data_IF_841657369755
#
_entry.id   IF_841657369755
#
_cell.length_a   1.000
_cell.length_b   1.000
_cell.length_c   1.000
_cell.angle_alpha   90.00
_cell.angle_beta   90.00
_cell.angle_gamma   90.00
#
_symmetry.space_group_name_H-M   'P 1'
#
loop_
_entity.id
_entity.type
_entity.pdbx_description
1 polymer ?
#
# COMPACT_ATOMS: atom_id res chain seq x y z
N UNK A 1 10.93 -29.35 -29.39
CA UNK A 1 11.86 -27.83 -29.62
C UNK A 1 11.80 -27.57 -27.79
N UNK A 2 13.19 -27.74 -27.69
CA UNK A 2 13.77 -27.14 -26.20
C UNK A 2 13.97 -25.38 -26.52
N UNK A 3 13.16 -24.76 -26.28
CA UNK A 3 13.44 -23.36 -26.20
C UNK A 3 13.96 -23.23 -25.03
N UNK A 4 15.89 -23.43 -25.10
CA UNK A 4 16.24 -23.12 -23.94
C UNK A 4 16.28 -21.23 -23.71
N UNK A 5 15.34 -20.70 -22.91
CA UNK A 5 15.11 -19.08 -22.47
C UNK A 5 16.76 -18.96 -21.57
N UNK A 6 17.36 -17.94 -22.75
CA UNK A 6 18.41 -17.71 -21.81
C UNK A 6 18.09 -17.10 -20.58
N UNK A 7 18.72 -17.09 -19.38
CA UNK A 7 18.26 -16.48 -18.19
C UNK A 7 18.90 -14.77 -18.72
N UNK A 8 17.73 -13.92 -18.97
CA UNK A 8 17.83 -12.46 -18.41
C UNK A 8 19.13 -11.81 -17.68
N UNK A 9 20.01 -11.73 -18.23
CA UNK A 9 21.41 -10.87 -16.93
C UNK A 9 20.33 -9.91 -16.00
N UNK A 10 20.73 -9.67 -15.01
CA UNK A 10 19.82 -8.61 -14.09
C UNK A 10 19.73 -7.43 -14.64
N UNK A 11 21.16 -6.76 -15.23
CA UNK A 11 21.26 -5.78 -15.74
C UNK A 11 20.48 -4.87 -16.85
N UNK A 12 19.67 -6.10 -17.43
CA UNK A 12 18.74 -5.96 -18.45
C UNK A 12 17.31 -6.36 -18.58
N UNK A 13 16.41 -6.92 -17.15
CA UNK A 13 15.59 -7.25 -16.86
C UNK A 13 14.86 -5.81 -16.32
N UNK A 14 15.72 -4.80 -14.96
CA UNK A 14 15.09 -3.61 -14.68
C UNK A 14 14.85 -2.85 -15.66
N UNK A 15 15.58 -2.39 -16.61
CA UNK A 15 15.13 -1.15 -17.80
C UNK A 15 13.66 -2.12 -18.73
N UNK A 16 14.13 -3.10 -19.00
CA UNK A 16 12.67 -3.75 -19.75
C UNK A 16 11.53 -4.08 -18.62
N UNK A 17 11.41 -4.26 -17.51
CA UNK A 17 9.98 -3.95 -16.60
C UNK A 17 9.89 -2.54 -16.32
N UNK A 18 10.90 -2.08 -16.16
CA UNK A 18 10.25 -0.38 -16.08
C UNK A 18 9.40 0.13 -17.53
N UNK A 19 9.82 -0.28 -18.81
CA UNK A 19 9.19 0.21 -20.17
C UNK A 19 7.65 -0.46 -19.98
N UNK A 20 7.62 -1.95 -19.66
CA UNK A 20 6.42 -2.51 -19.74
C UNK A 20 5.36 -2.10 -18.70
N UNK A 21 5.57 -1.55 -17.61
CA UNK A 21 5.11 -0.65 -16.44
C UNK A 21 4.85 1.08 -16.85
N UNK A 22 6.03 1.21 -17.61
CA UNK A 22 5.47 3.12 -18.25
C UNK A 22 4.43 2.84 -19.22
N UNK A 23 3.45 2.49 -19.90
CA UNK A 23 2.92 1.81 -20.46
C UNK A 23 1.51 3.49 -20.31
N UNK A 24 1.42 3.93 -20.96
CA UNK A 24 0.25 5.44 -20.53
C UNK A 24 -1.03 4.75 -20.15
N UNK A 25 -1.55 3.50 -20.81
CA UNK A 25 -3.34 3.38 -20.67
C UNK A 25 -2.99 2.54 -19.59
N UNK A 26 -1.61 1.46 -18.83
CA UNK A 26 -1.53 1.38 -17.82
C UNK A 26 -1.34 2.43 -16.40
N UNK A 27 -0.73 3.50 -16.80
CA UNK A 27 -0.83 4.72 -15.32
C UNK A 27 -2.06 5.43 -15.73
N UNK A 28 -2.72 5.07 -17.14
CA UNK A 28 -3.74 5.65 -16.79
C UNK A 28 -5.27 4.86 -15.71
N UNK A 29 -5.03 3.48 -16.27
CA UNK A 29 -5.75 2.43 -15.62
C UNK A 29 -5.64 3.05 -13.77
N UNK A 30 -4.30 2.57 -13.42
CA UNK A 30 -4.11 3.00 -11.74
C UNK A 30 -4.31 4.77 -11.51
N UNK A 31 -4.16 5.51 -12.45
CA UNK A 31 -4.56 7.12 -12.16
C UNK A 31 -6.03 6.99 -11.66
N UNK A 32 -7.02 6.61 -12.81
CA UNK A 32 -8.53 6.82 -12.90
C UNK A 32 -8.88 6.01 -11.89
N UNK A 33 -8.74 4.66 -11.38
CA UNK A 33 -8.63 4.20 -10.44
C UNK A 33 -8.25 4.41 -8.60
N UNK A 34 -7.07 5.17 -8.59
CA UNK A 34 -7.06 5.83 -7.33
C UNK A 34 -7.77 7.37 -7.72
N UNK A 35 -8.60 8.26 -8.22
CA UNK A 35 -8.77 9.07 -8.38
C UNK A 35 -10.32 8.90 -8.24
N UNK A 36 -10.98 7.58 -8.63
CA UNK A 36 -11.59 7.02 -8.43
C UNK A 36 -12.24 7.27 -7.07
N UNK A 37 -11.21 6.37 -6.52
CA UNK A 37 -11.21 6.01 -4.60
C UNK A 37 -10.68 7.55 -4.08
N UNK A 38 -10.17 8.28 -4.26
CA UNK A 38 -10.02 9.32 -3.86
C UNK A 38 -10.89 9.94 -3.37
N UNK A 39 -12.25 10.53 -4.65
CA UNK A 39 -13.17 11.15 -4.42
C UNK A 39 -14.10 10.19 -4.01
N UNK A 40 -14.39 8.98 -3.50
CA UNK A 40 -15.01 8.53 -2.50
C UNK A 40 -15.05 9.40 -0.95
N UNK A 41 -13.89 9.51 -0.43
CA UNK A 41 -13.20 9.94 0.29
C UNK A 41 -13.63 11.50 0.39
N UNK A 42 -13.41 12.12 -0.36
CA UNK A 42 -13.08 13.73 -1.10
C UNK A 42 -14.60 14.03 -0.78
N UNK A 43 -15.30 13.80 -1.94
CA UNK A 43 -16.63 14.59 -2.06
C UNK A 43 -17.39 14.75 -0.90
N UNK A 44 -17.65 13.81 -0.22
CA UNK A 44 -18.45 13.67 1.58
C UNK A 44 -17.90 14.60 2.21
N UNK A 45 -16.22 14.65 1.92
CA UNK A 45 -15.78 15.87 3.21
C UNK A 45 -16.08 17.31 2.08
N UNK A 46 -15.97 17.52 0.83
CA UNK A 46 -16.00 18.89 0.19
C UNK A 46 -17.24 19.24 0.63
N UNK A 47 -18.48 18.98 0.64
CA UNK A 47 -19.80 18.94 0.43
C UNK A 47 -20.26 18.91 2.38
N UNK A 48 -19.53 18.37 3.44
CA UNK A 48 -19.51 18.99 4.60
C UNK A 48 -19.05 20.25 4.96
N UNK A 49 -17.85 19.93 4.55
CA UNK A 49 -17.04 21.51 4.88
C UNK A 49 -17.49 23.07 4.22
N UNK A 50 -18.40 22.29 3.00
CA UNK A 50 -18.86 23.01 2.28
C UNK A 50 -20.17 23.75 3.51
N UNK A 51 -20.99 23.11 3.57
CA UNK A 51 -21.85 23.52 4.74
C UNK A 51 -21.73 23.75 5.85
N UNK A 52 -20.43 23.99 6.17
CA UNK A 52 -19.97 24.42 7.60
C UNK A 52 -19.20 26.02 7.19
N UNK A 53 -18.88 25.90 6.34
CA UNK A 53 -17.94 27.04 6.36
C UNK A 53 -18.18 28.30 4.97
N UNK A 54 -19.21 27.61 4.58
CA UNK A 54 -20.06 28.44 3.12
C UNK A 54 -20.65 29.55 3.59
N UNK A 55 -21.66 29.38 4.56
CA UNK A 55 -22.39 30.07 4.99
C UNK A 55 -21.62 31.13 6.44
N UNK A 56 -20.29 31.20 6.70
CA UNK A 56 -19.43 31.73 7.73
C UNK A 56 -19.35 32.84 7.33
N UNK A 57 -19.70 33.99 8.37
CA UNK A 57 -19.04 35.89 7.88
C UNK A 57 -17.68 35.45 7.91
N UNK A 58 -17.17 34.73 8.13
CA UNK A 58 -15.48 34.70 8.30
C UNK A 58 -14.61 33.72 6.92
N UNK A 59 -15.88 33.28 6.26
CA UNK A 59 -15.75 32.70 5.09
C UNK A 59 -14.16 33.21 4.28
N UNK A 60 -13.96 34.55 4.32
CA UNK A 60 -12.92 34.80 3.32
C UNK A 60 -11.64 35.01 4.43
N UNK A 61 -11.60 35.16 5.33
CA UNK A 61 -10.70 34.88 6.74
C UNK A 61 -10.43 33.48 6.48
N UNK A 62 -10.90 32.52 6.35
CA UNK A 62 -10.69 30.95 6.31
C UNK A 62 -9.89 30.54 4.71
N UNK A 63 -10.37 30.99 3.61
CA UNK A 63 -10.23 30.89 2.37
C UNK A 63 -8.88 31.26 2.63
N UNK A 64 -8.38 32.54 2.92
CA UNK A 64 -7.20 33.07 2.65
C UNK A 64 -6.10 33.01 3.78
N UNK A 65 -6.46 31.95 5.16
CA UNK A 65 -5.45 31.11 5.56
C UNK A 65 -5.01 32.28 7.32
N UNK A 66 -6.53 33.31 7.12
CA UNK A 66 -6.12 33.94 8.50
C UNK A 66 -6.67 33.57 9.55
N UNK A 67 -7.56 32.40 9.40
CA UNK A 67 -7.85 32.33 10.35
C UNK A 67 -8.07 30.72 10.95
N UNK A 68 -6.94 29.94 10.80
CA UNK A 68 -6.64 28.68 10.75
C UNK A 68 -7.26 27.93 11.74
N UNK A 69 -7.57 28.26 13.08
CA UNK A 69 -8.09 28.00 14.08
C UNK A 69 -9.37 27.80 13.96
N UNK A 70 -10.25 28.24 13.44
CA UNK A 70 -11.65 28.28 13.08
C UNK A 70 -12.07 27.04 12.50
N UNK A 71 -10.97 26.96 11.18
CA UNK A 71 -11.05 25.41 10.68
C UNK A 71 -10.92 24.53 11.50
N UNK A 72 -9.48 24.63 11.88
CA UNK A 72 -8.99 23.76 13.62
C UNK A 72 -10.66 23.53 14.17
N UNK A 73 -11.16 23.95 14.83
CA UNK A 73 -11.91 24.27 15.76
C UNK A 73 -13.51 23.42 14.85
N UNK A 74 -13.83 23.62 13.52
CA UNK A 74 -14.57 22.54 12.83
C UNK A 74 -14.06 21.14 12.45
N UNK A 75 -12.89 21.09 12.26
CA UNK A 75 -12.54 19.53 12.45
C UNK A 75 -12.34 18.94 13.57
N UNK A 76 -12.45 19.90 14.75
CA UNK A 76 -12.07 19.40 16.45
C UNK A 76 -13.72 19.53 16.70
N UNK A 77 -14.95 19.96 16.70
CA UNK A 77 -16.14 19.94 16.63
C UNK A 77 -16.38 18.28 16.96
N UNK A 78 -17.03 18.11 18.44
CA UNK A 78 -17.35 17.03 19.05
C UNK A 78 -18.89 16.33 18.17
N UNK A 79 -18.44 15.03 17.60
CA UNK A 79 -19.69 14.26 17.45
C UNK A 79 -19.70 13.99 15.56
N UNK A 80 -19.00 14.97 14.66
CA UNK A 80 -19.33 14.88 13.60
C UNK A 80 -17.97 14.68 12.17
N UNK A 81 -16.73 15.73 12.55
CA UNK A 81 -16.23 15.90 11.44
C UNK A 81 -15.09 14.55 11.84
N UNK A 82 -14.75 14.29 12.62
CA UNK A 82 -13.51 12.88 12.75
C UNK A 82 -14.15 11.81 12.65
N UNK A 83 -15.43 11.84 12.84
CA UNK A 83 -16.35 10.37 12.22
C UNK A 83 -16.10 10.13 11.18
N UNK A 84 -17.21 11.13 10.13
CA UNK A 84 -17.41 11.21 8.86
C UNK A 84 -15.98 11.26 7.99
N UNK A 85 -15.17 12.00 8.62
CA UNK A 85 -14.01 11.92 8.11
C UNK A 85 -13.40 10.30 8.09
N UNK A 86 -13.24 9.66 9.30
CA UNK A 86 -12.61 8.71 9.26
C UNK A 86 -13.08 7.16 8.49
N UNK A 87 -14.99 7.51 8.41
CA UNK A 87 -15.68 6.45 7.82
C UNK A 87 -15.03 7.25 6.36
N UNK A 88 -14.99 7.78 5.83
CA UNK A 88 -14.96 8.04 3.91
C UNK A 88 -13.39 7.22 3.83
N UNK A 89 -12.10 7.80 4.83
CA UNK A 89 -11.38 7.50 4.22
C UNK A 89 -11.28 6.12 4.84
N UNK A 90 -11.82 4.96 5.83
CA UNK A 90 -11.97 3.64 5.52
C UNK A 90 -12.23 3.31 4.31
N UNK A 91 -13.42 3.95 4.39
CA UNK A 91 -14.57 3.93 2.64
C UNK A 91 -13.42 3.69 1.22
N UNK A 92 -13.20 4.54 1.08
CA UNK A 92 -12.13 4.91 0.46
C UNK A 92 -10.47 4.15 -0.18
N UNK A 93 -10.16 3.47 1.28
CA UNK A 93 -8.73 2.42 1.98
C UNK A 93 -9.72 1.51 1.20
N UNK A 94 -10.83 0.97 1.83
CA UNK A 94 -11.50 -0.94 1.40
C UNK A 94 -11.55 -0.66 -0.21
N UNK A 95 -11.86 0.20 -1.34
CA UNK A 95 -12.13 0.16 -2.34
C UNK A 95 -10.79 -0.22 -2.89
N UNK A 96 -10.06 0.95 -2.21
CA UNK A 96 -9.01 0.92 -3.24
C UNK A 96 -7.45 -0.29 -2.82
N UNK A 97 -7.90 -1.06 -1.70
CA UNK A 97 -7.57 -2.50 -1.53
C UNK A 97 -8.04 -3.63 -2.19
N UNK A 98 -9.18 -3.40 -2.60
CA UNK A 98 -9.78 -4.30 -3.02
C UNK A 98 -9.99 -4.42 -4.65
N UNK A 99 -9.11 -2.68 -5.07
CA UNK A 99 -9.24 -2.88 -6.40
C UNK A 99 -7.57 -3.01 -6.73
N UNK A 100 -6.78 -3.52 -5.54
CA UNK A 100 -5.33 -3.60 -5.67
C UNK A 100 -4.99 -4.64 -6.32
N UNK A 101 -5.42 -6.16 -6.18
CA UNK A 101 -5.12 -7.38 -6.96
C UNK A 101 -5.94 -7.00 -8.45
N UNK A 102 -6.89 -6.10 -8.90
CA UNK A 102 -7.41 -6.42 -10.00
C UNK A 102 -6.04 -4.92 -10.86
N UNK A 103 -5.34 -3.86 -10.46
CA UNK A 103 -4.41 -3.41 -11.20
C UNK A 103 -3.39 -3.68 -11.29
N UNK A 104 -2.61 -4.67 -10.36
CA UNK A 104 -1.77 -5.75 -9.89
C UNK A 104 -1.44 -6.74 -10.92
N UNK A 105 -2.76 -7.47 -11.29
CA UNK A 105 -3.52 -8.26 -11.92
C UNK A 105 -2.76 -7.62 -13.57
N UNK A 106 -3.53 -6.65 -14.31
CA UNK A 106 -3.10 -5.66 -15.27
C UNK A 106 -1.84 -5.28 -15.18
N UNK A 107 -1.06 -5.28 -14.32
CA UNK A 107 0.23 -4.99 -14.29
C UNK A 107 1.02 -6.90 -14.89
N UNK A 108 0.92 -7.41 -14.60
CA UNK A 108 1.15 -9.29 -14.58
C UNK A 108 0.79 -9.08 -16.25
N UNK A 109 -0.58 -9.19 -16.29
CA UNK A 109 -0.68 -9.08 -17.89
C UNK A 109 0.22 -8.46 -18.96
N UNK A 110 0.08 -7.02 -18.47
CA UNK A 110 1.51 -6.20 -19.20
C UNK A 110 2.45 -6.72 -19.51
N UNK A 111 3.34 -6.75 -18.38
CA UNK A 111 4.79 -7.37 -18.15
C UNK A 111 4.61 -8.83 -19.01
N UNK A 112 3.92 -10.08 -19.16
CA UNK A 112 4.02 -11.10 -19.45
C UNK A 112 3.82 -11.13 -21.29
N UNK A 113 3.28 -9.27 -21.90
CA UNK A 113 2.77 -9.21 -23.13
C UNK A 113 4.14 -8.46 -23.58
N UNK A 114 4.34 -9.21 -25.52
CA UNK A 114 5.18 -8.83 -26.15
C UNK A 114 5.25 -7.59 -26.99
N UNK A 115 3.87 -7.27 -26.50
CA UNK A 115 3.30 -5.83 -27.35
C UNK A 115 2.38 -4.82 -26.33
N UNK A 116 2.18 -3.86 -26.14
CA UNK A 116 1.56 -2.76 -25.62
C UNK A 116 0.19 -3.08 -25.76
N UNK A 117 -0.67 -3.83 -24.15
CA UNK A 117 -1.90 -3.93 -24.31
C UNK A 117 -3.03 -3.10 -24.53
N UNK A 118 -4.13 -3.25 -25.07
CA UNK A 118 -5.49 -2.43 -24.58
C UNK A 118 -5.98 -2.29 -23.38
N UNK A 119 -6.94 -1.47 -23.14
CA UNK A 119 -7.70 -1.31 -22.01
C UNK A 119 -8.31 -2.62 -21.94
N UNK A 120 -9.15 -3.00 -22.62
CA UNK A 120 -9.67 -4.03 -22.61
C UNK A 120 -8.91 -5.80 -21.80
N UNK A 121 -8.03 -5.42 -22.49
CA UNK A 121 -7.08 -6.42 -22.30
C UNK A 121 -6.43 -6.82 -21.02
N UNK A 122 -6.18 -5.30 -20.74
CA UNK A 122 -5.82 -4.94 -19.21
C UNK A 122 -6.39 -5.29 -18.13
N UNK A 123 -8.00 -4.68 -18.60
CA UNK A 123 -8.90 -5.26 -17.43
C UNK A 123 -9.36 -6.59 -17.69
N UNK A 124 -9.05 -7.52 -18.73
CA UNK A 124 -9.23 -8.97 -18.96
C UNK A 124 -8.44 -9.79 -17.98
N UNK A 125 -7.08 -9.07 -18.15
CA UNK A 125 -5.68 -9.49 -18.07
C UNK A 125 -5.82 -9.54 -15.98
N UNK A 126 -6.25 -8.32 -15.77
CA UNK A 126 -6.60 -7.97 -14.04
C UNK A 126 -7.53 -8.74 -13.52
N UNK A 127 -8.36 -8.67 -14.05
CA UNK A 127 -9.86 -10.20 -13.68
C UNK A 127 -9.46 -11.61 -13.49
N UNK A 128 -8.16 -12.08 -14.92
CA UNK A 128 -7.84 -13.10 -14.77
C UNK A 128 -6.75 -13.63 -13.54
N UNK A 129 -6.19 -12.79 -13.23
CA UNK A 129 -5.44 -12.59 -11.75
C UNK A 129 -5.83 -12.44 -11.08
N UNK A 130 -7.00 -11.84 -10.71
CA UNK A 130 -7.83 -11.46 -9.40
C UNK A 130 -7.68 -12.52 -8.27
N UNK A 131 -8.40 -13.17 -8.63
CA UNK A 131 -8.04 -14.67 -7.42
C UNK A 131 -6.96 -14.94 -6.89
N UNK A 132 -5.47 -15.17 -7.31
CA UNK A 132 -4.42 -15.31 -7.20
C UNK A 132 -3.61 -13.89 -6.16
N UNK A 133 -4.58 -12.53 -6.59
CA UNK A 133 -3.80 -11.62 -6.19
C UNK A 133 -4.42 -11.54 -4.99
N UNK A 134 -5.62 -11.21 -4.57
CA UNK A 134 -6.47 -11.19 -3.52
C UNK A 134 -6.23 -12.35 -2.47
N UNK A 135 -5.87 -13.14 -2.91
CA UNK A 135 -5.70 -14.61 -1.73
C UNK A 135 -4.39 -14.10 -1.42
N UNK A 136 -3.17 -13.27 -1.70
CA UNK A 136 -2.34 -13.24 -1.68
C UNK A 136 -2.50 -12.08 -0.34
N UNK A 137 -3.40 -11.04 -1.19
CA UNK A 137 -3.69 -9.61 -0.44
C UNK A 137 -4.24 -10.44 0.73
N UNK A 138 -5.39 -11.19 1.04
CA UNK A 138 -5.68 -11.65 2.38
C UNK A 138 -4.75 -12.47 3.45
N UNK A 139 -3.94 -13.23 2.55
CA UNK A 139 -3.04 -13.79 3.15
C UNK A 139 -1.50 -12.89 3.95
N UNK A 140 -1.54 -11.51 3.44
CA UNK A 140 -0.38 -10.41 3.77
C UNK A 140 -1.10 -9.96 4.96
N UNK A 141 -2.19 -10.57 5.51
CA UNK A 141 -2.67 -9.70 7.02
C UNK A 141 -1.99 -10.47 7.78
N UNK A 142 -1.59 -11.82 7.61
CA UNK A 142 -1.02 -12.35 8.26
C UNK A 142 0.88 -11.99 9.16
N UNK A 143 1.56 -12.12 8.31
CA UNK A 143 2.83 -11.65 8.44
C UNK A 143 3.03 -9.92 8.61
N UNK A 144 2.21 -9.13 8.12
CA UNK A 144 1.64 -7.62 8.38
C UNK A 144 1.11 -7.85 9.96
N UNK A 145 0.30 -8.16 10.17
CA UNK A 145 -0.36 -8.04 11.43
C UNK A 145 0.53 -8.76 12.95
N UNK A 146 1.33 -9.85 12.18
CA UNK A 146 2.18 -10.05 13.07
C UNK A 146 3.50 -9.31 13.51
N UNK A 147 4.01 -8.25 12.83
CA UNK A 147 5.13 -7.51 12.65
C UNK A 147 5.07 -6.43 13.06
N UNK A 148 3.16 -5.41 13.42
CA UNK A 148 2.78 -4.59 13.84
C UNK A 148 2.59 -5.01 14.90
N UNK A 149 2.16 -6.40 15.29
CA UNK A 149 1.53 -7.01 17.15
C UNK A 149 2.92 -6.65 17.68
N UNK A 150 4.74 -7.10 17.04
CA UNK A 150 5.29 -7.16 17.60
C UNK A 150 5.75 -5.87 18.49
N UNK A 151 5.87 -4.84 17.07
CA UNK A 151 5.92 -3.76 17.37
C UNK A 151 5.18 -2.95 18.25
N UNK A 152 3.67 -3.02 18.87
CA UNK A 152 2.67 -2.63 19.61
C UNK A 152 3.35 -3.50 20.75
N UNK A 153 3.49 -4.55 20.90
CA UNK A 153 4.00 -5.14 21.97
C UNK A 153 5.29 -4.28 22.50
N UNK A 154 6.16 -4.13 21.77
CA UNK A 154 7.83 -3.36 21.97
C UNK A 154 6.91 -1.59 22.48
N UNK A 155 6.17 -0.93 22.27
CA UNK A 155 5.75 0.36 23.04
C UNK A 155 4.92 -0.01 24.31
N UNK A 156 4.22 -1.23 24.57
CA UNK A 156 4.21 -1.64 25.65
C UNK A 156 4.55 -1.90 26.61
N UNK A 157 5.45 -2.66 26.20
CA UNK A 157 6.90 -2.96 27.17
C UNK A 157 7.74 -2.27 27.46
N UNK A 158 8.13 -1.09 26.78
CA UNK A 158 9.17 0.24 26.72
C UNK A 158 8.14 0.99 27.67
N UNK A 159 6.73 1.44 27.79
CA UNK A 159 5.52 2.09 28.64
C UNK A 159 6.05 1.68 30.05
N UNK A 160 5.78 0.38 30.18
CA UNK A 160 5.41 -0.60 31.32
C UNK A 160 7.27 -0.77 32.35
N UNK A 161 8.19 -0.26 31.30
CA UNK A 161 9.62 -0.71 32.08
C UNK A 161 9.82 0.60 32.26
N UNK A 162 9.19 1.81 32.24
CA UNK A 162 9.50 3.66 32.16
C UNK A 162 8.22 4.14 32.77
N UNK A 163 7.27 3.16 33.46
CA UNK A 163 6.47 3.74 34.21
C UNK A 163 6.70 5.17 35.01
N UNK A 164 7.96 4.34 35.74
CA UNK A 164 8.02 5.57 36.74
C UNK A 164 9.52 6.34 36.51
N UNK A 165 10.12 6.25 35.07
CA UNK A 165 10.99 7.12 34.43
C UNK A 165 10.49 8.91 34.63
N UNK A 166 11.71 9.42 35.49
CA UNK A 166 12.07 11.20 35.27
C UNK A 166 12.57 10.99 34.14
N UNK A 167 13.30 10.55 33.33
CA UNK A 167 14.02 11.32 32.09
C UNK A 167 13.36 10.57 31.02
N UNK A 168 12.46 11.89 30.20
CA UNK A 168 11.79 11.38 29.00
C UNK A 168 12.92 10.83 27.50
N UNK A 169 13.90 11.10 27.87
CA UNK A 169 15.04 10.51 27.08
C UNK A 169 14.65 8.82 27.38
N UNK A 170 14.79 8.50 27.96
CA UNK A 170 15.14 6.92 28.60
C UNK A 170 13.74 6.29 27.40
N UNK A 171 12.77 6.86 28.01
CA UNK A 171 11.53 6.55 27.67
C UNK A 171 11.68 6.87 25.87
N UNK A 172 11.92 7.81 25.48
CA UNK A 172 12.00 7.58 23.53
C UNK A 172 13.05 6.73 23.19
N UNK A 173 14.39 6.56 23.99
CA UNK A 173 15.49 5.25 23.11
C UNK A 173 14.18 4.06 23.21
N UNK A 174 13.72 3.58 24.28
CA UNK A 174 13.02 2.46 23.98
C UNK A 174 11.86 2.58 23.09
N UNK A 175 11.31 3.52 23.09
CA UNK A 175 10.11 3.84 21.75
C UNK A 175 11.07 4.02 20.14
N UNK A 176 11.98 4.55 20.32
CA UNK A 176 13.11 4.57 18.98
C UNK A 176 13.25 3.09 18.36
N UNK A 177 14.21 2.56 19.41
CA UNK A 177 14.56 1.05 19.38
C UNK A 177 13.41 0.10 19.23
N UNK A 178 12.01 -0.07 19.53
CA UNK A 178 10.86 -0.67 19.04
C UNK A 178 10.35 0.02 17.89
N UNK A 179 10.20 0.94 17.45
CA UNK A 179 9.54 1.86 16.22
C UNK A 179 10.59 0.88 14.99
N UNK A 180 12.19 0.96 15.33
CA UNK A 180 13.14 0.43 14.36
C UNK A 180 13.12 -0.94 14.11
N UNK A 181 13.06 -1.51 15.33
CA UNK A 181 12.29 -3.31 14.83
C UNK A 181 11.19 -3.17 14.09
N UNK A 182 10.20 -2.91 15.01
CA UNK A 182 8.51 -2.79 14.05
C UNK A 182 8.75 -2.41 12.80
N UNK A 183 9.39 -1.16 11.69
CA UNK A 183 9.54 -1.03 10.72
C UNK A 183 10.32 -1.65 9.97
N UNK A 184 11.58 -2.52 10.69
CA UNK A 184 12.50 -3.97 10.10
C UNK A 184 12.02 -4.74 9.38
N UNK A 185 10.53 -5.74 10.61
CA UNK A 185 10.22 -6.24 10.35
C UNK A 185 8.74 -6.27 9.30
N UNK A 186 7.93 -4.93 9.41
CA UNK A 186 6.83 -4.56 8.37
C UNK A 186 7.83 -4.64 6.83
N UNK A 187 8.79 -4.19 6.72
CA UNK A 187 9.66 -3.62 5.65
C UNK A 187 10.27 -4.90 4.97
N UNK A 188 10.48 -5.92 5.85
CA UNK A 188 11.20 -7.82 6.10
C UNK A 188 9.66 -8.46 4.86
N UNK A 189 8.26 -8.51 6.10
CA UNK A 189 7.22 -9.16 5.41
C UNK A 189 6.51 -8.58 4.36
N UNK A 190 6.62 -7.22 4.07
CA UNK A 190 5.61 -6.52 3.15
C UNK A 190 7.02 -6.46 1.87
N UNK A 191 8.24 -6.77 1.81
CA UNK A 191 9.26 -7.31 0.91
C UNK A 191 9.16 -9.25 0.46
N UNK A 192 8.40 -10.10 1.56
CA UNK A 192 8.74 -11.05 1.36
C UNK A 192 6.97 -11.34 0.29
N UNK A 193 5.81 -10.71 0.55
CA UNK A 193 5.11 -10.43 -0.20
C UNK A 193 5.04 -10.02 -1.84
N UNK A 194 5.86 -9.19 -1.99
CA UNK A 194 6.21 -8.49 -3.23
C UNK A 194 7.14 -9.52 -3.84
N UNK A 195 7.77 -10.13 -3.23
CA UNK A 195 8.97 -11.67 -3.82
C UNK A 195 7.85 -12.76 -4.03
N UNK A 196 7.20 -13.24 -3.07
CA UNK A 196 5.66 -13.95 -3.68
C UNK A 196 4.96 -13.52 -4.89
N UNK A 197 4.42 -11.95 -5.01
CA UNK A 197 3.95 -11.51 -5.97
C UNK A 197 4.53 -11.49 -7.74
N UNK A 198 5.72 -11.62 -7.36
CA UNK A 198 6.76 -11.93 -8.37
C UNK A 198 6.94 -13.12 -8.50
N UNK A 199 6.57 -14.00 -7.55
CA UNK A 199 6.32 -15.47 -8.19
C UNK A 199 5.18 -15.98 -9.09
N UNK A 200 4.15 -15.38 -8.44
CA UNK A 200 2.60 -15.76 -9.35
C UNK A 200 2.90 -15.01 -10.46
N UNK A 201 3.42 -13.55 -11.02
CA UNK A 201 3.97 -13.25 -12.05
C UNK A 201 4.66 -14.17 -12.93
N UNK A 202 5.78 -14.77 -12.35
CA UNK A 202 6.38 -15.29 -13.20
C UNK A 202 5.78 -16.71 -13.17
N UNK A 203 4.92 -17.45 -12.80
CA UNK A 203 4.39 -18.96 -13.25
C UNK A 203 2.59 -18.66 -13.01
N UNK A 204 2.85 -18.69 -14.28
CA UNK A 204 0.84 -18.62 -14.36
C UNK A 204 0.41 -19.96 -13.85
N UNK A 205 1.14 -21.20 -13.38
CA UNK A 205 0.44 -22.50 -12.66
C UNK A 205 0.18 -22.14 -11.35
N UNK A 206 1.33 -21.30 -11.09
CA UNK A 206 1.20 -21.18 -9.61
C UNK A 206 0.09 -19.97 -8.81
N UNK A 207 -0.96 -20.99 -8.41
CA UNK A 207 -2.14 -20.13 -7.85
C UNK A 207 -2.37 -20.06 -6.06
N UNK A 208 -1.71 -20.25 -5.97
CA UNK A 208 -1.10 -20.65 -4.31
C UNK A 208 -0.33 -19.86 -3.51
N UNK A 209 -1.46 -18.64 -3.00
CA UNK A 209 -1.26 -17.71 -2.38
C UNK A 209 -0.08 -17.88 -1.27
N UNK A 210 -0.05 -18.52 -0.62
CA UNK A 210 0.98 -19.28 0.58
C UNK A 210 2.05 -20.02 -0.27
N UNK A 211 2.20 -20.74 -1.24
CA UNK A 211 2.94 -21.29 -1.76
C UNK A 211 3.87 -20.49 -2.32
N UNK A 212 3.20 -19.00 -2.97
CA UNK A 212 4.06 -17.92 -3.21
C UNK A 212 4.59 -16.83 -2.32
N UNK A 213 3.87 -17.04 -1.75
CA UNK A 213 4.78 -15.89 -0.39
C UNK A 213 6.19 -17.07 0.28
N UNK A 214 5.68 -18.27 0.62
CA UNK A 214 6.66 -18.99 0.92
C UNK A 214 8.18 -19.24 0.16
N UNK A 215 8.08 -19.14 -1.68
CA UNK A 215 8.80 -19.21 -2.14
C UNK A 215 9.64 -17.54 -2.08
N UNK A 216 8.91 -16.53 -1.97
CA UNK A 216 9.06 -15.23 -1.71
C UNK A 216 10.01 -15.10 -0.90
N UNK A 217 9.54 -15.42 0.43
CA UNK A 217 10.31 -15.67 1.92
C UNK A 217 11.70 -16.19 1.70
N UNK A 218 11.80 -17.24 1.40
CA UNK A 218 12.90 -18.13 0.85
C UNK A 218 13.96 -17.98 -0.34
N UNK A 219 13.47 -16.48 -1.39
CA UNK A 219 14.19 -15.88 -1.87
C UNK A 219 14.95 -14.46 -1.48
N UNK A 220 14.48 -13.91 -0.56
CA UNK A 220 14.64 -13.30 0.51
C UNK A 220 16.01 -13.72 1.35
N UNK A 221 15.51 -14.76 2.06
CA UNK A 221 16.65 -15.33 2.70
C UNK A 221 17.91 -15.92 2.21
N UNK A 222 17.90 -16.16 0.78
CA UNK A 222 18.92 -16.48 -0.22
C UNK A 222 20.14 -15.20 -0.57
N UNK A 223 18.89 -14.29 -1.49
CA UNK A 223 19.73 -13.19 -1.78
C UNK A 223 18.98 -11.83 -1.09
N UNK A 224 18.99 -12.03 0.13
CA UNK A 224 18.52 -10.66 0.55
C UNK A 224 18.75 -9.07 -0.65
N UNK A 225 19.84 -9.10 -0.35
CA UNK A 225 20.53 -7.55 -1.39
C UNK A 225 19.94 -7.58 -2.64
N UNK A 226 19.54 -8.36 -3.94
CA UNK A 226 19.01 -8.97 -4.99
C UNK A 226 17.41 -8.65 -4.36
N UNK A 227 16.53 -8.87 -3.54
CA UNK A 227 15.38 -8.26 -3.03
C UNK A 227 15.09 -7.06 -2.78
N UNK A 228 15.98 -6.95 -1.95
CA UNK A 228 15.75 -5.52 -0.94
C UNK A 228 15.87 -4.72 -2.07
N UNK A 229 17.27 -4.37 -3.33
CA UNK A 229 17.70 -3.71 -4.38
C UNK A 229 16.53 -3.46 -5.25
N UNK A 230 15.58 -4.96 -5.61
CA UNK A 230 14.60 -4.60 -6.94
C UNK A 230 13.55 -3.70 -5.80
N UNK A 231 12.87 -3.90 -4.77
CA UNK A 231 11.95 -3.44 -4.11
C UNK A 231 12.48 -2.16 -3.60
N UNK A 232 13.33 -1.51 -3.32
CA UNK A 232 13.55 -0.15 -2.81
C UNK A 232 13.75 0.53 -4.65
#
# INVERSE_FOLDING_TARGET
MNTTTRPLRARTALPRALGTALQWRLLLLWILTTLACALVAGLPLWSWLGSQLDHSLQSTAIANGQAPTMLLDALMAPGTTLDVLGANVRSAGLLLLLASPLLTGATIAAARSRSPLGFGDLLRGGISEYGPMLRLLLWSVIPLGIAAAIMAMGFGMNEKLHEHAILASAVDTGRNIATGIGVLLLLLAHAGIEAGRGWLAADARLRSALKAWWRGMALLCKRPLAVLGAYL
#
